data_IF_532894008095
#
_entry.id   IF_532894008095
#
_cell.length_a   1.000
_cell.length_b   1.000
_cell.length_c   1.000
_cell.angle_alpha   90.00
_cell.angle_beta   90.00
_cell.angle_gamma   90.00
#
_symmetry.space_group_name_H-M   'P 1'
#
loop_
_entity.id
_entity.type
_entity.pdbx_description
1 polymer ?
#
# COMPACT_ATOMS: atom_id res chain seq x y z
N UNK A 1 22.48 -34.16 -7.69
CA UNK A 1 21.32 -33.65 -7.18
C UNK A 1 20.55 -33.36 -8.34
N UNK A 2 18.90 -33.16 -8.08
CA UNK A 2 18.50 -32.59 -9.09
C UNK A 2 18.24 -31.05 -8.95
N UNK A 3 18.05 -30.55 -9.99
CA UNK A 3 18.29 -28.89 -10.40
C UNK A 3 17.13 -28.35 -9.60
N UNK A 4 17.06 -27.59 -9.70
CA UNK A 4 15.37 -26.52 -9.39
C UNK A 4 15.53 -25.45 -10.69
N UNK A 5 14.48 -25.39 -11.37
CA UNK A 5 13.82 -24.50 -12.77
C UNK A 5 12.69 -24.18 -12.47
N UNK A 6 12.17 -23.05 -12.65
CA UNK A 6 11.17 -22.21 -12.76
C UNK A 6 11.16 -20.92 -13.55
N UNK A 7 10.76 -20.60 -14.82
CA UNK A 7 10.49 -19.26 -15.34
C UNK A 7 9.19 -18.60 -15.58
N UNK A 8 8.99 -17.70 -14.83
CA UNK A 8 7.73 -17.06 -14.42
C UNK A 8 7.75 -15.38 -15.30
N UNK A 9 6.35 -15.19 -15.95
CA UNK A 9 6.18 -13.77 -16.12
C UNK A 9 4.74 -13.03 -15.69
N UNK A 10 5.24 -12.18 -15.04
CA UNK A 10 4.00 -11.46 -14.33
C UNK A 10 4.20 -10.21 -15.21
N UNK A 11 2.61 -10.03 -14.93
CA UNK A 11 2.22 -8.96 -15.39
C UNK A 11 1.58 -7.98 -13.58
N UNK A 12 2.13 -7.14 -13.23
CA UNK A 12 1.94 -6.53 -11.91
C UNK A 12 1.54 -4.96 -12.31
N UNK A 13 -0.05 -4.57 -12.18
CA UNK A 13 -0.93 -3.70 -11.83
C UNK A 13 -1.44 -2.88 -10.19
N UNK A 14 -1.12 -1.85 -10.55
CA UNK A 14 -2.41 -1.04 -9.44
C UNK A 14 -3.75 -1.38 -9.79
N UNK A 15 -4.59 -1.35 -8.25
CA UNK A 15 -6.03 -1.11 -8.33
C UNK A 15 -6.42 -0.08 -7.53
N UNK A 16 -7.51 0.06 -7.83
CA UNK A 16 -8.44 1.30 -6.80
C UNK A 16 -8.30 0.76 -5.76
N UNK A 17 -8.45 2.41 -4.94
CA UNK A 17 -8.04 2.18 -2.84
C UNK A 17 -9.33 1.09 -2.81
N UNK A 18 -8.32 0.47 -2.13
CA UNK A 18 -9.62 -0.44 -1.18
C UNK A 18 -10.23 -2.04 -1.64
N UNK A 19 -9.72 -2.17 -3.30
CA UNK A 19 -9.81 -3.43 -4.19
C UNK A 19 -9.12 -4.27 -3.34
N UNK A 20 -7.97 -4.29 -2.91
CA UNK A 20 -6.78 -4.83 -2.40
C UNK A 20 -6.05 -5.72 -3.21
N UNK A 21 -5.91 -7.41 -3.25
CA UNK A 21 -5.19 -8.12 -4.06
C UNK A 21 -5.84 -8.78 -4.59
N UNK A 22 -5.39 -9.14 -5.81
CA UNK A 22 -6.01 -10.43 -6.63
C UNK A 22 -5.29 -11.05 -7.82
N UNK A 23 -5.12 -12.01 -7.75
CA UNK A 23 -4.44 -12.94 -8.71
C UNK A 23 -4.70 -13.59 -10.10
N UNK A 24 -4.24 -13.63 -11.16
CA UNK A 24 -5.39 -14.37 -12.34
C UNK A 24 -3.92 -15.17 -13.24
N UNK A 25 -4.71 -16.29 -13.58
CA UNK A 25 -3.57 -16.87 -14.50
C UNK A 25 -4.33 -17.05 -15.84
N UNK A 26 -3.37 -16.24 -16.80
CA UNK A 26 -3.61 -15.90 -18.31
C UNK A 26 -2.83 -16.89 -19.24
N UNK A 27 -2.20 -18.18 -18.12
CA UNK A 27 -1.29 -19.36 -19.39
C UNK A 27 -1.84 -19.90 -20.51
N UNK A 28 -1.74 -19.97 -21.56
CA UNK A 28 -1.75 -20.78 -22.93
C UNK A 28 -1.11 -21.56 -23.35
N UNK A 29 -1.98 -22.80 -23.88
CA UNK A 29 -0.81 -23.47 -24.45
C UNK A 29 -0.39 -24.38 -23.18
N UNK A 30 -0.43 -24.76 -21.88
CA UNK A 30 0.03 -25.02 -20.94
C UNK A 30 1.41 -24.76 -21.05
N UNK A 31 1.83 -23.16 -21.04
CA UNK A 31 3.29 -22.99 -20.95
C UNK A 31 3.77 -23.00 -19.05
N UNK A 32 2.88 -23.24 -18.29
CA UNK A 32 2.73 -23.46 -16.67
C UNK A 32 1.78 -24.44 -16.64
N UNK A 33 2.28 -26.02 -16.09
CA UNK A 33 1.37 -27.31 -15.74
C UNK A 33 0.03 -26.48 -14.36
N UNK A 34 -0.83 -26.64 -14.61
CA UNK A 34 -1.68 -26.35 -13.61
C UNK A 34 -1.38 -26.04 -11.94
N UNK A 35 -0.85 -27.44 -11.78
CA UNK A 35 0.08 -27.94 -10.91
C UNK A 35 1.29 -26.83 -10.13
N UNK A 36 1.52 -26.19 -10.90
CA UNK A 36 2.80 -25.29 -10.35
C UNK A 36 1.82 -23.60 -10.33
N UNK A 37 0.73 -23.39 -10.50
CA UNK A 37 0.18 -22.18 -10.56
C UNK A 37 -0.14 -21.98 -8.56
N UNK A 38 -0.89 -23.21 -7.93
CA UNK A 38 -0.84 -22.38 -6.77
C UNK A 38 0.31 -21.85 -6.20
N UNK A 39 1.78 -22.85 -5.94
CA UNK A 39 2.75 -22.19 -6.06
C UNK A 39 3.54 -21.15 -6.24
N UNK A 40 2.86 -20.64 -7.57
CA UNK A 40 2.98 -19.05 -7.94
C UNK A 40 2.74 -17.73 -7.07
N UNK A 41 0.76 -18.30 -6.97
CA UNK A 41 0.15 -17.50 -5.89
C UNK A 41 0.69 -17.11 -4.57
N UNK A 42 0.96 -18.26 -3.82
CA UNK A 42 2.11 -18.61 -2.62
C UNK A 42 3.16 -18.14 -2.77
N UNK A 43 3.92 -17.82 -3.65
CA UNK A 43 5.01 -16.90 -3.60
C UNK A 43 4.72 -15.54 -3.59
N UNK A 44 3.81 -15.34 -4.20
CA UNK A 44 3.28 -13.66 -4.53
C UNK A 44 2.79 -13.32 -3.20
N UNK A 45 1.95 -13.98 -2.66
CA UNK A 45 1.29 -13.95 -0.89
C UNK A 45 2.18 -13.40 -0.32
N UNK A 46 3.63 -14.64 -0.18
CA UNK A 46 4.35 -14.59 0.88
C UNK A 46 5.14 -12.93 0.79
N UNK A 47 5.15 -12.22 -0.14
CA UNK A 47 5.63 -10.88 -0.36
C UNK A 47 4.59 -9.90 0.07
N UNK A 48 3.45 -10.11 0.06
CA UNK A 48 2.82 -8.71 0.42
C UNK A 48 2.92 -8.80 1.79
N UNK A 49 3.01 -9.15 3.27
CA UNK A 49 3.00 -8.64 4.72
C UNK A 49 4.27 -7.72 4.46
N UNK A 50 5.72 -8.13 3.57
CA UNK A 50 6.26 -7.59 3.85
C UNK A 50 7.40 -7.33 2.58
N UNK A 51 6.81 -5.94 2.02
CA UNK A 51 6.86 -5.41 0.75
C UNK A 51 8.46 -4.92 0.60
N UNK A 52 9.24 -4.70 -0.63
CA UNK A 52 10.44 -4.29 -0.68
C UNK A 52 10.72 -3.29 -0.61
N UNK A 53 9.87 -2.35 -0.16
CA UNK A 53 9.69 -0.46 0.09
C UNK A 53 9.25 -0.34 1.60
N UNK A 54 10.79 -0.42 2.54
CA UNK A 54 10.77 -0.25 3.80
C UNK A 54 9.80 -1.61 5.09
N UNK A 55 9.87 -2.68 3.92
CA UNK A 55 9.55 -4.09 4.80
C UNK A 55 7.87 -3.53 5.53
N UNK A 56 6.84 -2.27 4.74
CA UNK A 56 5.60 -2.12 4.87
C UNK A 56 4.58 -3.33 4.47
N UNK A 57 3.41 -3.72 4.34
CA UNK A 57 2.53 -4.47 3.35
C UNK A 57 2.14 -3.43 2.33
N UNK A 58 1.84 -4.77 1.23
CA UNK A 58 1.96 -3.93 -0.12
C UNK A 58 0.23 -4.14 -0.26
N UNK A 59 -0.80 -3.45 -1.21
CA UNK A 59 -1.92 -3.19 -1.08
C UNK A 59 -2.29 -2.88 -2.33
N UNK A 60 -3.28 -2.88 -2.88
CA UNK A 60 -4.14 -2.84 -3.73
C UNK A 60 -3.67 -3.15 -5.55
N UNK A 61 -3.34 -4.11 -5.60
CA UNK A 61 -2.74 -4.29 -6.57
C UNK A 61 -3.11 -5.41 -7.68
N UNK A 62 -3.08 -5.63 -8.69
CA UNK A 62 -3.53 -7.22 -9.35
C UNK A 62 -2.09 -7.61 -9.57
N UNK A 63 -1.82 -9.15 -10.15
CA UNK A 63 -0.65 -9.84 -11.02
C UNK A 63 -1.93 -10.60 -11.79
N UNK A 64 -0.98 -10.88 -13.20
CA UNK A 64 -1.29 -11.78 -13.73
C UNK A 64 -0.10 -12.23 -14.07
N UNK A 65 -0.27 -13.74 -14.23
CA UNK A 65 0.59 -14.91 -14.61
C UNK A 65 0.17 -15.11 -16.01
N UNK A 66 1.31 -14.57 -17.12
CA UNK A 66 0.94 -14.67 -18.39
C UNK A 66 1.75 -15.63 -18.72
N UNK A 67 3.16 -16.25 -19.01
CA UNK A 67 3.75 -16.52 -19.58
C UNK A 67 4.76 -17.67 -18.45
N UNK A 68 5.35 -18.76 -18.65
CA UNK A 68 6.70 -18.98 -18.01
C UNK A 68 7.10 -20.29 -18.81
N UNK A 69 8.11 -20.78 -18.19
CA UNK A 69 8.65 -22.10 -18.82
C UNK A 69 8.92 -23.20 -17.35
N UNK A 70 8.87 -24.51 -17.64
CA UNK A 70 9.38 -25.41 -16.55
C UNK A 70 10.13 -26.95 -17.67
N UNK A 71 10.69 -27.51 -16.75
CA UNK A 71 11.28 -28.43 -17.02
C UNK A 71 11.04 -29.80 -16.32
N UNK A 72 10.66 -30.78 -17.18
CA UNK A 72 9.90 -32.08 -16.56
C UNK A 72 10.64 -32.87 -15.26
N UNK A 73 12.05 -32.28 -15.18
CA UNK A 73 12.50 -33.25 -14.15
C UNK A 73 12.72 -32.25 -12.70
N UNK A 74 13.35 -31.31 -13.44
CA UNK A 74 14.34 -29.92 -12.21
C UNK A 74 12.77 -29.22 -11.49
N UNK A 75 11.47 -29.10 -12.58
CA UNK A 75 10.04 -28.29 -11.67
C UNK A 75 9.89 -29.18 -10.83
N UNK A 76 9.29 -27.96 -10.04
CA UNK A 76 8.34 -28.16 -8.63
C UNK A 76 7.74 -27.27 -8.23
N UNK A 77 6.77 -27.02 -7.38
CA UNK A 77 5.67 -26.21 -7.48
C UNK A 77 6.77 -25.68 -6.05
N UNK A 78 7.82 -25.41 -5.30
CA UNK A 78 8.49 -24.86 -4.41
C UNK A 78 9.76 -23.88 -6.08
N UNK A 79 10.07 -24.76 -6.41
CA UNK A 79 10.65 -23.58 -7.60
C UNK A 79 9.77 -23.03 -8.13
N UNK A 80 8.28 -22.86 -8.71
CA UNK A 80 7.89 -21.58 -8.86
C UNK A 80 7.48 -20.85 -7.87
N UNK A 81 7.13 -21.23 -6.74
CA UNK A 81 6.98 -20.15 -5.45
C UNK A 81 8.45 -18.98 -5.13
N UNK A 82 9.83 -19.75 -5.15
CA UNK A 82 10.71 -18.75 -5.36
C UNK A 82 10.43 -18.01 -6.08
N UNK A 83 10.53 -18.87 -7.36
CA UNK A 83 10.30 -17.67 -8.80
C UNK A 83 9.73 -16.82 -8.70
N UNK A 84 8.16 -17.32 -8.47
CA UNK A 84 7.16 -16.11 -7.96
C UNK A 84 7.48 -15.33 -7.21
N UNK A 85 8.13 -15.52 -5.86
CA UNK A 85 8.73 -14.63 -4.95
C UNK A 85 9.63 -13.22 -5.22
N UNK A 86 10.55 -13.77 -5.99
CA UNK A 86 11.82 -13.02 -6.37
C UNK A 86 10.98 -12.14 -7.57
N UNK A 87 10.59 -12.51 -8.33
CA UNK A 87 9.65 -11.86 -9.50
C UNK A 87 8.76 -10.57 -9.06
N UNK A 88 8.03 -11.13 -7.95
CA UNK A 88 7.20 -9.81 -7.39
C UNK A 88 8.02 -9.10 -6.56
N UNK A 89 8.99 -9.34 -6.05
CA UNK A 89 10.29 -8.79 -5.41
C UNK A 89 10.30 -7.35 -6.55
N UNK A 90 11.05 -7.99 -7.44
CA UNK A 90 11.68 -6.98 -8.57
C UNK A 90 10.60 -6.60 -9.27
N UNK A 91 9.32 -6.63 -9.39
CA UNK A 91 8.40 -6.77 -9.84
C UNK A 91 7.95 -5.27 -9.17
N UNK A 92 7.94 -5.15 -7.94
CA UNK A 92 7.29 -4.32 -7.48
C UNK A 92 8.49 -2.79 -6.91
N UNK A 93 9.85 -2.66 -7.07
CA UNK A 93 10.51 -2.20 -6.93
C UNK A 93 10.80 -1.33 -8.75
N UNK A 94 10.60 -2.19 -9.42
CA UNK A 94 10.39 -1.70 -10.65
C UNK A 94 8.81 -0.95 -11.23
N UNK A 95 7.96 -1.00 -10.71
CA UNK A 95 6.56 -0.49 -10.34
C UNK A 95 6.23 0.96 -9.96
N UNK A 96 7.71 1.09 -9.10
CA UNK A 96 7.42 2.33 -8.66
C UNK A 96 6.46 2.61 -7.01
N UNK A 97 6.42 1.38 -6.16
CA UNK A 97 5.84 1.59 -4.86
C UNK A 97 5.88 2.46 -4.32
N UNK A 98 5.05 3.04 -3.88
CA UNK A 98 4.77 3.95 -2.78
C UNK A 98 4.12 3.95 -1.75
N UNK A 99 4.71 4.52 -0.37
CA UNK A 99 4.56 4.78 0.87
C UNK A 99 3.19 5.76 1.11
N UNK A 100 2.27 4.83 1.75
CA UNK A 100 1.17 5.48 2.07
C UNK A 100 1.25 5.92 3.76
N UNK A 101 0.94 7.16 3.63
CA UNK A 101 0.50 7.77 5.15
C UNK A 101 -0.73 8.20 5.13
N UNK A 102 -1.12 7.39 6.72
CA UNK A 102 -2.81 7.40 6.75
C UNK A 102 -3.06 8.97 6.99
N UNK A 103 -4.11 8.92 6.23
CA UNK A 103 -4.60 10.54 6.32
C UNK A 103 -5.63 10.48 7.21
N UNK A 104 -5.82 11.58 8.41
CA UNK A 104 -6.78 11.84 9.65
C UNK A 104 -7.12 13.19 9.13
N UNK A 105 -8.50 13.05 9.52
CA UNK A 105 -9.70 13.94 9.82
C UNK A 105 -9.41 15.24 10.88
N UNK A 106 -8.71 15.93 10.78
CA UNK A 106 -8.82 16.55 11.96
C UNK A 106 -9.44 18.03 12.62
N UNK A 107 -10.53 17.73 13.44
CA UNK A 107 -10.76 19.26 14.14
C UNK A 107 -10.34 19.75 15.32
N UNK A 108 -9.55 20.68 15.15
CA UNK A 108 -9.34 22.14 16.38
C UNK A 108 -9.85 23.04 16.85
N UNK A 109 -10.08 23.19 17.80
CA UNK A 109 -10.65 24.02 18.69
C UNK A 109 -10.13 24.87 19.25
N UNK A 110 -10.63 26.40 18.97
CA UNK A 110 -8.61 26.94 19.38
C UNK A 110 -10.05 28.59 19.83
N UNK A 111 -9.38 29.54 20.46
CA UNK A 111 -9.55 30.76 20.17
C UNK A 111 -9.40 31.47 19.25
N UNK A 112 -10.07 33.10 18.87
CA UNK A 112 -9.77 33.04 17.63
C UNK A 112 -7.88 34.00 17.15
N UNK A 113 -7.70 34.35 18.68
CA UNK A 113 -6.53 34.87 18.61
C UNK A 113 -5.15 33.89 17.93
N UNK A 114 -5.28 32.29 18.21
CA UNK A 114 -4.49 31.44 17.69
C UNK A 114 -4.90 30.98 16.34
N UNK A 115 -5.78 30.71 15.85
CA UNK A 115 -6.57 30.40 14.63
C UNK A 115 -5.17 30.97 13.15
N UNK A 116 -4.99 31.63 13.28
CA UNK A 116 -3.90 31.56 12.18
C UNK A 116 -2.56 30.80 12.37
N UNK A 117 -2.00 30.78 13.70
CA UNK A 117 -0.42 29.88 14.17
C UNK A 117 -1.21 28.52 13.69
N UNK A 118 -2.18 27.97 14.14
CA UNK A 118 -3.09 26.61 14.15
C UNK A 118 -2.94 26.23 12.49
N UNK A 119 -3.68 27.57 11.56
CA UNK A 119 -3.77 27.03 10.07
C UNK A 119 -2.41 26.97 10.01
N UNK A 120 -1.65 28.02 10.17
CA UNK A 120 0.50 27.96 9.39
C UNK A 120 0.45 26.68 9.91
N UNK A 121 0.38 25.83 11.24
CA UNK A 121 1.18 24.65 11.41
C UNK A 121 0.30 23.89 10.51
N UNK A 122 -0.58 23.35 10.46
CA UNK A 122 -1.29 22.25 9.36
C UNK A 122 -0.93 22.37 8.31
N UNK A 123 -0.45 23.74 7.71
CA UNK A 123 0.00 23.66 6.15
C UNK A 123 1.05 23.34 6.21
N UNK A 124 1.85 23.61 7.10
CA UNK A 124 3.11 23.38 7.11
C UNK A 124 3.94 21.69 7.13
N UNK A 125 2.58 21.21 7.91
CA UNK A 125 2.51 19.54 7.88
C UNK A 125 1.79 19.06 6.80
N UNK A 126 1.61 19.56 5.67
CA UNK A 126 0.96 18.95 4.38
C UNK A 126 -0.54 19.09 4.57
N UNK A 127 -1.38 19.43 5.30
CA UNK A 127 -2.61 19.51 6.18
C UNK A 127 -3.51 20.17 4.94
N UNK A 128 -4.74 19.86 4.93
CA UNK A 128 -5.32 20.79 4.14
C UNK A 128 -6.31 21.54 4.87
N UNK A 129 -6.63 22.35 5.26
CA UNK A 129 -7.85 22.96 5.90
C UNK A 129 -8.88 23.22 5.13
N UNK A 130 -10.18 22.54 5.26
CA UNK A 130 -11.57 22.84 4.95
C UNK A 130 -12.54 22.95 5.05
N UNK A 131 -12.51 23.67 5.99
CA UNK A 131 -13.50 24.62 6.80
C UNK A 131 -12.86 25.35 8.08
N UNK A 132 -13.49 26.78 8.18
CA UNK A 132 -14.38 26.93 9.81
C UNK A 132 -15.03 27.31 10.13
N UNK A 133 -15.25 26.97 11.30
CA UNK A 133 -16.74 27.34 11.83
C UNK A 133 -16.86 27.94 13.26
N UNK A 134 -17.48 29.06 13.32
CA UNK A 134 -17.46 29.83 14.63
C UNK A 134 -18.57 29.02 15.71
N UNK A 135 -17.77 28.92 16.88
CA UNK A 135 -18.40 27.91 18.30
C UNK A 135 -18.66 28.94 19.39
N UNK A 136 -19.44 29.73 19.56
CA UNK A 136 -19.08 30.64 20.86
C UNK A 136 -17.99 31.63 20.95
N UNK A 137 -17.47 31.07 21.66
CA UNK A 137 -16.04 32.12 22.06
C UNK A 137 -14.83 31.42 21.37
N UNK A 138 -15.22 30.32 20.25
CA UNK A 138 -14.16 29.56 19.85
C UNK A 138 -14.37 29.50 18.68
N UNK A 139 -13.13 28.88 17.64
CA UNK A 139 -13.12 28.66 16.33
C UNK A 139 -12.89 27.30 16.40
N UNK A 140 -13.52 26.53 15.46
CA UNK A 140 -13.37 24.83 15.10
C UNK A 140 -12.99 24.89 13.62
N UNK A 141 -11.70 24.49 13.50
CA UNK A 141 -10.37 24.53 12.21
C UNK A 141 -11.03 23.20 12.02
N UNK A 142 -11.54 22.79 10.72
CA UNK A 142 -11.60 20.97 10.03
C UNK A 142 -10.58 21.06 9.00
N UNK A 143 -9.43 19.90 8.87
CA UNK A 143 -8.79 19.62 7.68
C UNK A 143 -8.74 17.95 8.06
N UNK A 144 -7.60 18.13 6.80
CA UNK A 144 -7.57 16.49 6.78
C UNK A 144 -5.70 16.96 6.50
N UNK A 145 -4.89 15.87 7.52
CA UNK A 145 -3.74 15.88 7.69
C UNK A 145 -3.12 14.74 7.79
N UNK A 146 -1.66 14.02 7.44
CA UNK A 146 -1.20 13.43 6.46
C UNK A 146 -0.43 12.49 8.12
N UNK A 147 -0.20 13.11 9.11
CA UNK A 147 0.61 12.36 10.05
C UNK A 147 0.31 13.89 11.22
N UNK A 148 -0.36 13.59 12.60
CA UNK A 148 0.12 13.82 13.71
C UNK A 148 1.00 13.35 14.86
N UNK A 149 1.63 13.93 14.45
CA UNK A 149 3.29 13.75 15.17
C UNK A 149 2.46 14.42 16.35
N UNK A 150 3.17 13.82 17.62
CA UNK A 150 2.78 14.59 18.92
C UNK A 150 3.44 15.93 18.63
N UNK A 151 2.60 16.84 18.85
CA UNK A 151 2.72 18.85 18.59
C UNK A 151 4.29 18.82 19.68
N UNK A 152 5.13 19.27 18.66
CA UNK A 152 6.12 19.75 19.92
C UNK A 152 5.93 21.08 20.31
N UNK A 153 5.16 21.14 21.22
CA UNK A 153 4.64 22.30 22.53
C UNK A 153 4.20 23.38 21.59
N UNK A 154 3.00 23.64 21.14
CA UNK A 154 1.96 24.64 20.84
C UNK A 154 0.80 24.99 21.38
N UNK A 155 0.45 23.80 22.47
CA UNK A 155 -0.47 23.78 22.78
C UNK A 155 -0.92 25.36 23.63
N UNK A 156 -1.31 25.99 23.78
CA UNK A 156 -1.94 26.82 25.09
C UNK A 156 -3.03 25.87 25.59
N UNK A 157 -3.19 25.75 26.93
CA UNK A 157 -3.82 24.64 28.09
C UNK A 157 -5.49 24.82 27.41
N UNK A 158 -5.54 25.75 26.47
CA UNK A 158 -7.04 25.83 25.98
C UNK A 158 -7.47 25.06 24.60
N UNK A 159 -6.21 24.70 23.80
CA UNK A 159 -6.89 24.01 22.25
C UNK A 159 -7.07 22.64 22.50
N UNK A 160 -8.23 22.17 22.50
CA UNK A 160 -8.61 20.70 21.84
C UNK A 160 -8.37 20.28 20.63
N UNK A 161 -8.17 19.10 20.61
CA UNK A 161 -7.72 18.86 19.54
C UNK A 161 -8.26 17.40 19.20
N UNK A 162 -9.59 17.07 18.08
CA UNK A 162 -10.52 16.08 18.21
C UNK A 162 -9.70 15.32 16.75
N UNK A 163 -9.46 13.86 16.64
CA UNK A 163 -9.11 13.46 15.75
C UNK A 163 -10.17 12.10 15.45
N UNK A 164 -10.23 11.92 14.15
CA UNK A 164 -11.23 10.66 13.44
C UNK A 164 -10.50 10.60 12.28
N UNK A 165 -10.22 9.48 12.26
CA UNK A 165 -9.38 8.25 11.47
C UNK A 165 -10.96 8.05 10.57
N UNK A 166 -10.57 8.87 9.33
CA UNK A 166 -11.10 8.66 7.72
C UNK A 166 -10.59 6.88 7.58
N UNK A 167 -10.75 5.59 7.98
CA UNK A 167 -10.35 4.41 7.95
C UNK A 167 -12.11 4.63 6.95
N UNK A 168 -11.88 4.25 5.41
CA UNK A 168 -12.95 3.93 4.45
C UNK A 168 -12.68 2.30 5.03
N UNK A 169 -14.40 2.46 5.06
CA UNK A 169 -15.31 1.39 5.36
C UNK A 169 -14.62 0.15 4.88
N UNK A 170 -14.23 -0.92 5.86
CA UNK A 170 -14.31 -1.92 5.75
C UNK A 170 -13.41 -3.11 6.30
N UNK A 171 -13.99 -3.19 8.11
CA UNK A 171 -13.72 -3.89 8.92
C UNK A 171 -13.54 -3.53 10.61
N UNK A 172 -14.60 -4.21 10.85
CA UNK A 172 -14.54 -3.83 12.47
C UNK A 172 -13.20 -4.31 13.28
N UNK A 173 -12.19 -3.53 13.38
CA UNK A 173 -11.01 -4.01 14.07
C UNK A 173 -10.32 -2.72 14.86
N UNK A 174 -10.22 -3.03 16.24
CA UNK A 174 -9.68 -1.68 16.66
C UNK A 174 -8.20 -1.32 16.34
N UNK A 175 -8.22 -0.30 16.54
CA UNK A 175 -6.66 0.22 16.10
C UNK A 175 -5.82 0.12 16.79
N UNK A 176 -5.34 -1.44 16.67
CA UNK A 176 -3.93 -1.28 17.67
C UNK A 176 -2.75 -0.34 16.14
N UNK A 177 -1.86 -0.06 16.56
CA UNK A 177 -1.01 0.59 15.82
C UNK A 177 -0.97 1.33 14.23
N UNK A 178 -0.80 2.33 14.07
CA UNK A 178 -0.86 3.16 13.28
C UNK A 178 0.29 2.11 12.42
N UNK A 179 -0.17 1.74 11.17
CA UNK A 179 0.12 0.95 10.23
C UNK A 179 0.39 1.34 9.41
N UNK A 180 1.93 2.02 8.44
CA UNK A 180 2.24 2.39 7.14
C UNK A 180 1.59 1.47 6.14
N UNK A 181 1.36 1.54 5.05
CA UNK A 181 0.68 0.79 3.95
C UNK A 181 1.96 0.91 2.83
N UNK A 182 1.77 0.35 2.00
CA UNK A 182 2.54 0.45 0.31
C UNK A 182 1.44 0.40 -0.19
N UNK A 183 1.50 1.43 -1.19
CA UNK A 183 0.41 1.09 -2.35
C UNK A 183 1.36 1.46 -3.69
N UNK A 184 0.84 0.81 -4.78
CA UNK A 184 1.59 0.84 -6.56
C UNK A 184 0.96 2.26 -6.65
N UNK A 185 1.99 3.23 -7.30
CA UNK A 185 0.79 4.46 -8.40
C UNK A 185 1.08 3.93 -9.56
N UNK A 186 -0.40 3.94 -10.38
CA UNK A 186 -0.15 4.08 -11.74
C UNK A 186 0.89 5.14 -12.52
N UNK A 187 1.67 4.46 -13.03
CA UNK A 187 2.75 5.02 -14.37
C UNK A 187 1.69 5.52 -15.27
N UNK A 188 1.70 7.05 -15.65
CA UNK A 188 1.06 7.12 -16.92
C UNK A 188 0.89 6.31 -18.20
N UNK A 189 1.43 5.40 -18.32
CA UNK A 189 1.66 4.51 -19.79
C UNK A 189 1.83 3.01 -19.04
N UNK A 190 0.86 1.94 -19.43
CA UNK A 190 1.72 0.97 -19.47
C UNK A 190 1.93 -0.07 -17.96
N UNK A 191 0.83 -1.30 -18.10
CA UNK A 191 1.42 -2.38 -17.39
C UNK A 191 3.07 -2.51 -17.79
N UNK A 192 3.68 -3.06 -16.73
CA UNK A 192 5.53 -3.59 -16.73
C UNK A 192 5.39 -5.00 -17.10
N UNK A 193 5.92 -5.38 -18.14
CA UNK A 193 6.30 -6.89 -18.23
C UNK A 193 7.29 -7.35 -17.24
N UNK A 194 7.46 -8.35 -16.53
CA UNK A 194 8.78 -8.79 -15.92
C UNK A 194 9.23 -10.33 -16.19
N UNK A 195 9.88 -10.60 -16.53
CA UNK A 195 10.47 -12.20 -17.17
C UNK A 195 11.44 -12.44 -16.25
N UNK A 196 11.38 -13.44 -15.29
CA UNK A 196 12.48 -13.86 -14.48
C UNK A 196 13.08 -15.29 -14.47
N UNK A 197 14.21 -15.63 -15.01
CA UNK A 197 14.73 -16.89 -15.12
C UNK A 197 15.24 -16.99 -13.71
N UNK A 198 15.26 -18.31 -13.15
CA UNK A 198 15.85 -18.98 -12.39
C UNK A 198 17.25 -19.75 -12.54
#
# INVERSE_FOLDING_TARGET
GSGQFAEVKLIIAPTEPGEGYSFESRIVGGAVPKEYIPGVEKGIKSVMDSGPLAGFPVIDFKVALVDGKFHDVDSSVLAFEIAARMGMREGMKKAGAKLLEPIMKVEVVTPEEYTGGIIGDLTSRRGQVTGQETRGNAIAINAFDVIISPARSLTPSRVSISLRSILTSSARTRPKTLERRLRMTRPRSSSKEIRIPL
#
